data_IF_551710843576
#
_entry.id   IF_551710843576
#
_cell.length_a   1.000
_cell.length_b   1.000
_cell.length_c   1.000
_cell.angle_alpha   90.00
_cell.angle_beta   90.00
_cell.angle_gamma   90.00
#
_symmetry.space_group_name_H-M   'P 1'
#
loop_
_entity.id
_entity.type
_entity.pdbx_description
1 polymer ?
#
# COMPACT_ATOMS: atom_id res chain seq x y z
N UNK A 1 -15.05 -0.54 20.40
CA UNK A 1 -15.21 -0.61 19.00
C UNK A 1 -13.99 0.18 18.33
N UNK A 2 -13.34 -1.29 17.70
CA UNK A 2 -12.10 -0.36 17.05
C UNK A 2 -12.44 0.08 15.32
N UNK A 3 -11.99 1.38 15.21
CA UNK A 3 -12.27 2.30 14.02
C UNK A 3 -11.99 1.32 12.59
N UNK A 4 -12.48 1.16 11.91
CA UNK A 4 -11.60 0.82 10.33
C UNK A 4 -11.31 2.02 9.74
N UNK A 5 -9.76 1.94 8.97
CA UNK A 5 -9.69 3.06 8.64
C UNK A 5 -8.36 2.54 7.59
N UNK A 6 -8.77 3.54 6.34
CA UNK A 6 -7.66 3.17 5.37
C UNK A 6 -6.39 4.22 5.26
N UNK A 7 -5.28 4.24 4.88
CA UNK A 7 -4.46 5.18 4.55
C UNK A 7 -4.27 4.87 3.27
N UNK A 8 -4.18 6.40 1.96
CA UNK A 8 -4.04 6.02 0.82
C UNK A 8 -2.39 6.70 0.57
N UNK A 9 -1.61 5.74 -0.18
CA UNK A 9 -0.55 6.16 -0.17
C UNK A 9 -0.78 6.38 -1.87
N UNK A 10 0.10 8.00 -2.22
CA UNK A 10 0.00 8.18 -4.10
C UNK A 10 1.47 8.37 -4.00
N UNK A 11 1.70 8.31 -5.31
CA UNK A 11 3.22 7.89 -5.83
C UNK A 11 3.31 9.17 -6.07
N UNK A 12 5.05 8.99 -5.42
CA UNK A 12 5.77 9.96 -5.28
C UNK A 12 5.71 11.38 -4.63
N UNK A 13 4.47 11.36 -4.03
CA UNK A 13 4.43 12.38 -2.77
C UNK A 13 3.96 11.91 -1.32
N UNK A 14 4.84 12.58 -0.17
CA UNK A 14 4.65 12.05 1.05
C UNK A 14 3.39 12.03 2.00
N UNK A 15 2.15 12.93 1.31
CA UNK A 15 0.82 13.24 1.32
C UNK A 15 0.62 11.89 0.94
N UNK A 16 -0.02 12.03 2.39
CA UNK A 16 -1.10 10.02 3.00
C UNK A 16 -2.54 10.97 3.31
N UNK A 17 -3.63 10.26 2.62
CA UNK A 17 -5.13 10.88 3.05
C UNK A 17 -5.28 9.72 3.97
N UNK A 18 -6.34 9.91 4.30
CA UNK A 18 -6.78 8.50 5.21
C UNK A 18 -8.57 8.85 5.27
N UNK A 19 -8.94 7.76 5.07
CA UNK A 19 -10.26 7.37 5.19
C UNK A 19 -10.94 6.46 6.38
N UNK A 20 -12.04 7.09 6.50
CA UNK A 20 -12.59 6.62 8.13
C UNK A 20 -13.45 5.51 7.03
N UNK A 21 -13.73 4.03 7.39
CA UNK A 21 -14.60 2.96 6.90
C UNK A 21 -15.59 2.85 7.97
N UNK A 22 -16.66 3.13 7.30
CA UNK A 22 -18.07 2.12 8.17
C UNK A 22 -17.99 0.88 8.50
N UNK A 23 -17.44 -0.08 8.55
CA UNK A 23 -17.51 -1.54 8.79
C UNK A 23 -17.99 -2.51 10.24
N UNK A 24 -19.00 -3.33 10.13
CA UNK A 24 -18.89 -4.08 11.01
C UNK A 24 -17.58 -4.94 11.49
N UNK A 25 -17.09 -5.56 10.30
CA UNK A 25 -15.74 -6.93 10.48
C UNK A 25 -15.02 -6.54 9.10
N UNK A 26 -13.85 -7.45 9.63
CA UNK A 26 -12.75 -7.04 8.09
C UNK A 26 -13.30 -7.34 6.98
N UNK A 27 -14.47 -8.32 6.65
CA UNK A 27 -15.12 -8.30 4.98
C UNK A 27 -15.94 -7.49 4.42
N UNK A 28 -16.41 -6.39 5.56
CA UNK A 28 -17.35 -4.99 5.23
C UNK A 28 -16.04 -4.36 4.92
N UNK A 29 -15.11 -4.22 5.72
CA UNK A 29 -14.40 -3.04 6.14
C UNK A 29 -13.54 -3.18 3.83
N UNK A 30 -13.40 -4.68 3.85
CA UNK A 30 -12.39 -4.94 2.61
C UNK A 30 -13.18 -4.95 1.54
N UNK A 31 -14.66 -4.95 1.57
CA UNK A 31 -15.62 -4.50 0.24
C UNK A 31 -15.39 -2.84 0.06
N UNK A 32 -15.55 -2.43 1.41
CA UNK A 32 -15.17 -0.58 1.64
C UNK A 32 -14.22 0.41 0.96
N UNK A 33 -13.35 -0.83 1.20
CA UNK A 33 -11.80 -0.71 0.62
C UNK A 33 -11.75 -0.78 -1.13
N UNK A 34 -12.48 -1.80 -1.59
CA UNK A 34 -12.61 -1.50 -2.91
C UNK A 34 -13.70 -0.15 -4.03
N UNK A 35 -14.46 0.50 -2.93
CA UNK A 35 -14.99 1.47 -3.02
C UNK A 35 -14.20 2.77 -2.93
N UNK A 36 -13.17 2.69 -2.32
CA UNK A 36 -11.97 3.52 -2.04
C UNK A 36 -11.23 3.49 -2.85
N UNK A 37 -10.69 2.36 -3.15
CA UNK A 37 -10.05 2.19 -4.84
C UNK A 37 -10.21 2.73 -5.85
N UNK A 38 -12.03 2.59 -6.34
CA UNK A 38 -12.58 3.21 -7.13
C UNK A 38 -12.74 4.91 -7.33
N UNK A 39 -12.31 5.12 -6.52
CA UNK A 39 -12.61 6.86 -5.95
C UNK A 39 -11.15 7.29 -6.42
N UNK A 40 -10.46 6.36 -5.90
CA UNK A 40 -8.82 7.41 -6.25
C UNK A 40 -7.91 6.63 -7.04
N UNK A 41 -8.29 6.67 -8.53
CA UNK A 41 -8.09 5.30 -9.38
C UNK A 41 -6.30 5.12 -9.49
N UNK A 42 -5.84 6.38 -8.99
CA UNK A 42 -4.08 6.88 -9.10
C UNK A 42 -3.23 6.53 -7.67
N UNK A 43 -3.85 5.44 -6.76
CA UNK A 43 -3.26 5.71 -5.29
C UNK A 43 -2.14 4.46 -5.85
N UNK A 44 -1.34 4.44 -5.28
CA UNK A 44 -0.01 3.16 -4.93
C UNK A 44 -0.07 2.18 -3.98
N UNK A 45 -0.94 2.43 -3.24
CA UNK A 45 -1.47 1.32 -2.07
C UNK A 45 -2.11 1.95 -1.50
N UNK A 46 -3.70 0.69 -0.97
CA UNK A 46 -4.59 1.40 0.33
C UNK A 46 -4.07 0.07 1.29
N UNK A 47 -3.45 0.67 2.80
CA UNK A 47 -3.41 -0.34 3.73
C UNK A 47 -4.56 -0.03 4.48
N UNK A 48 -5.37 -1.42 5.00
CA UNK A 48 -6.58 -1.19 5.58
C UNK A 48 -5.83 -1.49 7.10
N UNK A 49 -6.69 -0.89 8.04
CA UNK A 49 -6.47 -0.73 9.41
C UNK A 49 -7.96 -1.01 10.22
N UNK A 50 -7.47 -2.04 11.16
CA UNK A 50 -8.43 -2.30 12.74
C UNK A 50 -8.28 -1.75 13.38
N UNK A 51 -7.96 -0.44 14.35
CA UNK A 51 -7.49 0.19 15.83
C UNK A 51 -5.48 0.37 15.05
N UNK A 52 -4.89 -0.53 15.28
CA UNK A 52 -3.47 -0.62 15.18
C UNK A 52 -3.49 -2.17 14.58
N UNK A 53 -4.44 -2.85 14.28
CA UNK A 53 -3.85 -3.98 13.56
C UNK A 53 -3.99 -3.99 12.05
N UNK A 54 -3.05 -4.25 11.10
CA UNK A 54 -2.90 -4.27 9.82
C UNK A 54 -4.23 -5.32 9.25
N UNK A 55 -5.10 -4.90 8.04
CA UNK A 55 -6.35 -5.70 7.81
C UNK A 55 -5.81 -6.28 6.82
N UNK A 56 -5.46 -5.50 5.92
CA UNK A 56 -4.55 -5.61 4.18
C UNK A 56 -4.02 -4.82 3.52
N UNK A 57 -3.49 -4.94 2.80
CA UNK A 57 -2.78 -4.18 1.96
C UNK A 57 -3.36 -4.05 0.17
N UNK A 58 -3.88 -3.48 -0.11
CA UNK A 58 -4.40 -3.21 -2.21
C UNK A 58 -3.17 -2.26 -2.31
N UNK A 59 -2.85 -3.13 -3.21
CA UNK A 59 -1.48 -2.70 -4.36
C UNK A 59 -2.60 -2.41 -5.49
N UNK A 60 -2.29 -1.43 -6.17
CA UNK A 60 -2.88 -0.52 -7.56
C UNK A 60 -2.87 -1.45 -8.45
N UNK A 61 -3.47 -2.29 -9.12
CA UNK A 61 -3.26 -3.09 -10.42
C UNK A 61 -3.16 -2.35 -11.38
N UNK A 62 -3.13 -1.14 -11.65
CA UNK A 62 -3.39 -0.32 -12.75
C UNK A 62 -1.75 0.31 -12.99
N UNK A 63 -0.70 0.60 -11.93
CA UNK A 63 0.19 0.89 -11.76
C UNK A 63 1.43 -0.33 -12.37
N UNK A 64 0.56 -1.18 -12.85
CA UNK A 64 1.56 -2.34 -13.28
C UNK A 64 2.86 -2.77 -12.12
N UNK A 65 3.71 -3.99 -12.61
CA UNK A 65 4.65 -4.11 -11.78
C UNK A 65 5.87 -3.36 -12.18
N UNK A 66 6.64 -3.27 -11.59
CA UNK A 66 7.97 -2.73 -12.04
C UNK A 66 8.57 -3.87 -12.56
N UNK A 67 9.45 -3.34 -13.93
CA UNK A 67 10.42 -4.46 -14.29
C UNK A 67 11.11 -4.93 -13.55
N UNK A 68 11.72 -6.62 -13.51
CA UNK A 68 12.74 -6.69 -13.27
C UNK A 68 13.94 -6.04 -13.16
N UNK A 69 14.72 -6.02 -11.91
CA UNK A 69 16.01 -4.89 -12.41
C UNK A 69 16.61 -6.17 -13.11
N UNK A 70 17.42 -5.61 -14.23
CA UNK A 70 18.46 -6.47 -14.53
C UNK A 70 19.45 -7.36 -13.70
N UNK A 71 20.08 -8.61 -14.52
CA UNK A 71 20.75 -9.50 -13.34
C UNK A 71 22.28 -8.68 -13.25
N UNK A 72 22.28 -7.64 -11.76
CA UNK A 72 23.41 -7.44 -11.58
C UNK A 72 24.90 -8.22 -11.79
N UNK A 73 25.40 -8.40 -12.72
CA UNK A 73 26.57 -9.21 -12.45
C UNK A 73 27.44 -8.69 -11.40
N UNK A 74 27.77 -9.35 -10.43
CA UNK A 74 28.00 -9.50 -9.56
C UNK A 74 29.56 -9.63 -8.80
N UNK A 75 30.31 -9.78 -10.15
CA UNK A 75 31.50 -9.25 -10.74
C UNK A 75 32.24 -8.04 -10.48
N UNK A 76 31.20 -6.76 -10.46
CA UNK A 76 31.81 -5.70 -10.09
C UNK A 76 31.56 -4.78 -8.92
N UNK A 77 30.36 -5.74 -7.92
CA UNK A 77 30.49 -5.30 -7.00
C UNK A 77 30.97 -5.57 -5.47
N UNK A 78 31.88 -4.32 -5.29
CA UNK A 78 32.91 -4.12 -4.30
C UNK A 78 31.69 -3.52 -3.20
N UNK A 79 32.09 -4.12 -2.16
CA UNK A 79 31.79 -4.10 -0.29
C UNK A 79 32.73 -3.12 -0.22
N UNK A 80 32.52 -2.16 0.06
CA UNK A 80 33.79 -1.51 0.67
C UNK A 80 33.50 -1.39 2.26
N UNK A 81 34.24 -2.56 2.78
CA UNK A 81 34.13 -2.54 3.85
C UNK A 81 35.36 -1.33 5.17
N UNK A 82 34.47 -1.32 5.98
CA UNK A 82 34.86 0.22 6.88
C UNK A 82 36.08 -0.58 7.59
N UNK A 83 37.43 0.04 7.25
CA UNK A 83 38.20 -0.23 8.60
C UNK A 83 38.55 0.52 9.99
#
# INVERSE_FOLDING_TARGET
MDSYYCIVNLPGVPVRDICVLKAEDDRAADRALADVAATWPGFETLCLYCGERLVTVLSNPALGFAAPLPELALDDVRFETAA
#
